data_IF_710641063648
#
_entry.id   IF_710641063648
#
_cell.length_a   1.000
_cell.length_b   1.000
_cell.length_c   1.000
_cell.angle_alpha   90.00
_cell.angle_beta   90.00
_cell.angle_gamma   90.00
#
_symmetry.space_group_name_H-M   'P 1'
#
loop_
_entity.id
_entity.type
_entity.pdbx_description
1 polymer ?
#
# COMPACT_ATOMS: atom_id res chain seq x y z
N UNK A 1 15.26 -29.73 -5.53
CA UNK A 1 14.98 -29.33 -4.17
C UNK A 1 13.57 -28.87 -4.06
N UNK A 2 12.74 -29.87 -2.68
CA UNK A 2 11.52 -29.23 -2.56
C UNK A 2 11.52 -28.38 -1.81
N UNK A 3 10.41 -27.58 -1.40
CA UNK A 3 10.13 -26.48 -0.46
C UNK A 3 10.12 -26.73 1.02
N UNK A 4 10.31 -27.65 1.59
CA UNK A 4 10.93 -27.89 2.79
C UNK A 4 12.25 -27.77 2.80
N UNK A 5 13.19 -28.82 2.56
CA UNK A 5 14.39 -28.29 1.82
C UNK A 5 15.13 -27.13 1.63
N UNK A 6 14.38 -26.05 0.86
CA UNK A 6 14.89 -25.04 0.20
C UNK A 6 14.43 -23.98 1.40
N UNK A 7 13.25 -24.34 2.44
CA UNK A 7 12.65 -23.79 3.73
C UNK A 7 13.88 -23.74 4.74
N UNK A 8 14.12 -24.76 4.97
CA UNK A 8 15.40 -25.12 5.70
C UNK A 8 16.38 -24.55 5.80
N UNK A 9 17.19 -24.91 4.64
CA UNK A 9 18.02 -23.94 4.20
C UNK A 9 18.15 -22.04 4.44
N UNK A 10 16.73 -21.62 4.19
CA UNK A 10 16.90 -20.46 4.27
C UNK A 10 17.01 -20.05 5.71
N UNK A 11 16.24 -20.83 6.60
CA UNK A 11 16.12 -20.49 8.00
C UNK A 11 17.88 -20.36 8.74
N UNK A 12 18.17 -21.68 8.38
CA UNK A 12 19.65 -21.65 8.99
C UNK A 12 20.84 -20.83 8.40
N UNK A 13 20.24 -19.71 7.10
CA UNK A 13 21.35 -18.75 6.36
C UNK A 13 20.71 -17.63 7.42
N UNK A 14 19.61 -17.78 7.88
CA UNK A 14 18.93 -15.95 8.47
C UNK A 14 19.16 -15.89 10.06
N UNK A 15 19.28 -17.58 10.76
CA UNK A 15 20.28 -17.03 11.78
C UNK A 15 21.12 -17.18 11.81
N UNK A 16 22.06 -17.19 10.73
CA UNK A 16 23.82 -16.88 10.94
C UNK A 16 24.04 -15.39 10.97
N UNK A 17 22.39 -14.03 10.32
CA UNK A 17 22.69 -13.08 10.33
C UNK A 17 22.97 -12.48 11.68
N UNK A 18 24.38 -11.59 11.30
CA UNK A 18 24.94 -10.66 13.03
C UNK A 18 24.10 -9.57 12.42
N UNK A 19 24.27 -9.04 11.45
CA UNK A 19 23.81 -7.69 11.01
C UNK A 19 21.87 -7.26 11.55
N UNK A 20 21.96 -6.68 12.68
CA UNK A 20 20.68 -6.51 12.91
C UNK A 20 19.79 -5.55 12.10
N UNK A 21 20.47 -4.50 11.33
CA UNK A 21 20.09 -3.81 9.97
C UNK A 21 19.58 -4.60 8.89
N UNK A 22 20.00 -5.54 8.75
CA UNK A 22 19.80 -6.44 8.02
C UNK A 22 18.67 -7.37 7.98
N UNK A 23 18.61 -7.72 9.85
CA UNK A 23 17.14 -8.69 10.37
C UNK A 23 15.83 -7.79 9.57
N UNK A 24 16.09 -6.64 10.06
CA UNK A 24 15.52 -5.49 10.21
C UNK A 24 14.88 -5.10 8.85
N UNK A 25 15.11 -5.27 8.08
CA UNK A 25 14.43 -5.28 6.83
C UNK A 25 14.09 -6.47 6.23
N UNK A 26 14.42 -7.47 6.18
CA UNK A 26 13.88 -8.81 6.22
C UNK A 26 12.36 -8.84 7.18
N UNK A 27 12.24 -8.11 7.88
CA UNK A 27 11.06 -8.29 9.16
C UNK A 27 10.01 -7.38 8.18
N UNK A 28 10.64 -6.23 7.81
CA UNK A 28 10.04 -5.06 7.28
C UNK A 28 9.29 -6.09 5.85
N UNK A 29 10.25 -6.56 5.10
CA UNK A 29 9.90 -6.87 3.77
C UNK A 29 8.78 -8.05 4.40
N UNK A 30 9.47 -9.07 5.00
CA UNK A 30 7.75 -10.14 5.15
C UNK A 30 6.65 -9.53 5.98
N UNK A 31 6.76 -8.52 7.07
CA UNK A 31 5.60 -7.83 6.86
C UNK A 31 4.61 -7.35 6.07
N UNK A 32 5.20 -6.80 4.82
CA UNK A 32 4.32 -5.83 3.59
C UNK A 32 4.55 -7.30 2.78
N UNK A 33 5.34 -8.47 2.42
CA UNK A 33 4.53 -9.66 1.92
C UNK A 33 2.81 -10.54 2.58
N UNK A 34 3.43 -10.83 3.74
CA UNK A 34 2.10 -11.57 4.96
C UNK A 34 1.63 -10.80 5.07
N UNK A 35 1.35 -9.47 5.26
CA UNK A 35 -0.13 -8.63 6.11
C UNK A 35 -0.98 -8.34 5.45
N UNK A 36 -0.98 -9.20 4.12
CA UNK A 36 -1.84 -8.25 3.01
C UNK A 36 -1.99 -6.90 2.84
N UNK A 37 -0.99 -5.95 3.61
CA UNK A 37 -1.29 -4.79 3.18
C UNK A 37 -0.01 -4.30 1.94
N UNK A 38 -0.40 -5.21 0.70
CA UNK A 38 0.44 -5.03 -0.30
C UNK A 38 0.23 -2.99 -0.66
N UNK A 39 1.14 -2.43 -0.78
CA UNK A 39 1.44 -1.27 -1.08
C UNK A 39 0.95 -1.43 -3.31
N UNK A 40 0.00 -0.55 -3.31
CA UNK A 40 -0.95 -0.49 -4.87
C UNK A 40 -0.10 0.94 -5.45
N UNK A 41 -0.47 1.49 -4.56
CA UNK A 41 0.01 3.06 -5.38
C UNK A 41 0.20 4.18 -4.32
N UNK A 42 0.59 5.55 -4.48
CA UNK A 42 1.25 6.36 -3.48
C UNK A 42 0.12 7.53 -3.85
N UNK A 43 0.34 8.27 -2.83
CA UNK A 43 -0.64 9.81 -2.83
C UNK A 43 0.31 10.92 -3.89
N UNK A 44 -0.13 11.69 -3.64
CA UNK A 44 0.69 13.13 -4.18
C UNK A 44 1.36 13.51 -3.71
N UNK A 45 1.18 13.20 -1.87
CA UNK A 45 2.61 13.72 -1.30
C UNK A 45 3.50 12.27 -0.95
N UNK A 46 3.20 11.43 -1.75
CA UNK A 46 4.45 10.31 -1.96
C UNK A 46 4.01 9.26 -0.77
N UNK A 47 3.15 9.10 0.02
CA UNK A 47 2.73 8.50 0.81
C UNK A 47 2.08 7.28 0.25
N UNK A 48 2.73 5.83 0.70
CA UNK A 48 2.14 4.68 0.34
C UNK A 48 0.67 3.93 0.37
N UNK A 49 0.06 3.71 -0.57
CA UNK A 49 -1.25 3.43 -0.24
C UNK A 49 -1.25 1.39 -0.60
N UNK A 50 -2.15 0.67 0.40
CA UNK A 50 -2.53 -0.43 0.64
C UNK A 50 -3.59 -0.33 -0.13
N UNK A 51 -3.72 -1.88 -0.60
CA UNK A 51 -4.97 -2.37 -1.38
C UNK A 51 -6.14 -2.42 -0.40
N UNK A 52 -6.41 -2.41 0.76
CA UNK A 52 -7.05 -2.16 1.61
C UNK A 52 -8.12 -0.42 1.44
N UNK A 53 -6.75 0.46 1.84
CA UNK A 53 -6.80 1.93 1.31
C UNK A 53 -7.60 2.04 0.33
N UNK A 54 -7.25 1.82 -1.11
CA UNK A 54 -7.13 1.94 -2.07
C UNK A 54 -8.58 1.94 -2.68
N UNK A 55 -9.19 0.31 -2.13
CA UNK A 55 -10.54 -0.21 -2.16
C UNK A 55 -11.85 0.82 -1.40
N UNK A 56 -11.03 1.37 0.05
CA UNK A 56 -12.01 1.88 0.67
C UNK A 56 -12.30 3.44 -0.01
N UNK A 57 -11.26 4.69 -0.80
CA UNK A 57 -11.07 5.19 -1.09
C UNK A 57 -12.32 5.28 -2.35
N UNK A 58 -11.68 3.83 -3.45
CA UNK A 58 -12.70 3.72 -4.18
C UNK A 58 -14.37 3.95 -3.99
N UNK A 59 -14.76 2.86 -2.80
CA UNK A 59 -15.92 2.43 -2.26
C UNK A 59 -16.30 4.34 -1.88
N UNK A 60 -15.73 5.01 -0.87
CA UNK A 60 -16.08 6.24 -0.83
C UNK A 60 -16.30 7.06 -1.86
N UNK A 61 -15.35 7.83 -2.76
CA UNK A 61 -15.86 7.91 -4.03
C UNK A 61 -17.45 7.76 -4.93
N UNK A 62 -17.35 6.12 -4.86
CA UNK A 62 -18.83 5.75 -5.25
C UNK A 62 -19.69 6.30 -4.53
N UNK A 63 -19.79 6.62 -3.45
CA UNK A 63 -20.90 6.65 -2.16
C UNK A 63 -21.39 8.46 -2.29
N UNK A 64 -20.19 9.13 -2.41
CA UNK A 64 -19.58 10.50 -2.85
C UNK A 64 -21.14 11.05 -3.80
N UNK A 65 -20.62 10.19 -5.27
CA UNK A 65 -21.35 10.06 -6.72
C UNK A 65 -22.34 10.06 -6.34
N UNK A 66 -23.10 8.58 -5.74
CA UNK A 66 -24.12 8.29 -5.70
C UNK A 66 -25.24 9.19 -4.72
N UNK A 67 -24.45 9.81 -3.98
CA UNK A 67 -25.33 11.08 -2.56
C UNK A 67 -25.35 12.32 -3.21
N UNK A 68 -24.88 12.58 -4.51
CA UNK A 68 -24.93 13.87 -5.30
C UNK A 68 -23.79 14.82 -4.71
N UNK A 69 -22.83 14.23 -4.41
CA UNK A 69 -21.91 15.08 -3.56
C UNK A 69 -20.60 14.84 -4.81
N UNK A 70 -20.57 15.74 -5.85
CA UNK A 70 -19.18 15.88 -7.05
C UNK A 70 -19.56 17.26 -7.18
N UNK A 71 -18.47 17.19 -7.68
CA UNK A 71 -17.95 18.70 -8.38
C UNK A 71 -17.76 18.70 -9.98
N UNK A 72 -18.97 19.47 -10.55
CA UNK A 72 -18.66 19.17 -12.10
C UNK A 72 -17.87 20.12 -12.64
N UNK A 73 -17.38 19.99 -13.89
CA UNK A 73 -16.64 21.04 -14.40
C UNK A 73 -16.80 22.23 -14.39
N UNK A 74 -18.23 22.22 -14.72
CA UNK A 74 -18.88 23.73 -14.92
C UNK A 74 -18.56 24.54 -13.43
N UNK A 75 -19.03 23.78 -12.37
CA UNK A 75 -18.58 24.28 -10.76
C UNK A 75 -17.14 24.18 -10.85
N UNK A 76 -16.20 23.54 -11.11
CA UNK A 76 -14.35 23.82 -11.12
C UNK A 76 -14.09 25.57 -11.49
N UNK A 77 -14.78 25.74 -12.91
CA UNK A 77 -14.58 26.77 -13.55
C UNK A 77 -14.86 27.90 -13.32
N UNK A 78 -16.02 27.59 -12.31
CA UNK A 78 -16.60 29.19 -11.67
C UNK A 78 -16.08 29.53 -9.97
N UNK A 79 -15.58 28.32 -9.70
CA UNK A 79 -14.40 28.60 -8.55
C UNK A 79 -13.30 29.26 -8.55
N UNK A 80 -12.67 28.41 -10.06
CA UNK A 80 -11.45 29.32 -10.51
C UNK A 80 -11.69 30.28 -11.03
N UNK A 81 -12.75 30.84 -11.36
CA UNK A 81 -12.85 32.69 -11.70
C UNK A 81 -12.74 33.30 -10.36
N UNK A 82 -12.83 33.00 -9.44
CA UNK A 82 -12.68 33.45 -7.91
C UNK A 82 -11.40 33.15 -7.16
N UNK A 83 -10.05 33.12 -7.88
CA UNK A 83 -8.78 32.47 -7.44
C UNK A 83 -7.78 33.51 -7.99
#
# INVERSE_FOLDING_TARGET
MDLTTRKNIFKERFDQIKDKDLVERFEKFLEIQLSGNKIVAYTIQGEPLTKGMYVEKAKNALKSVNSGKFTSVADLEKESENW
#
